data_IF_107134224171
#
_entry.id   IF_107134224171
#
_cell.length_a   1.000
_cell.length_b   1.000
_cell.length_c   1.000
_cell.angle_alpha   90.00
_cell.angle_beta   90.00
_cell.angle_gamma   90.00
#
_symmetry.space_group_name_H-M   'P 1'
#
loop_
_entity.id
_entity.type
_entity.pdbx_description
1 polymer ?
#
# COMPACT_ATOMS: atom_id res chain seq x y z
N UNK A 1 -19.47 -13.84 -3.35
CA UNK A 1 -19.44 -12.48 -3.67
C UNK A 1 -20.49 -11.60 -3.13
N UNK A 2 -22.09 -11.72 -3.32
CA UNK A 2 -22.82 -10.82 -2.81
C UNK A 2 -22.45 -10.49 -0.90
N UNK A 3 -22.18 -11.80 -0.08
CA UNK A 3 -21.91 -11.30 1.14
C UNK A 3 -21.06 -10.12 1.54
N UNK A 4 -19.91 -10.00 0.34
CA UNK A 4 -18.71 -9.28 1.29
C UNK A 4 -19.19 -7.85 0.54
N UNK A 5 -20.29 -8.04 -0.69
CA UNK A 5 -20.55 -6.54 -1.33
C UNK A 5 -21.59 -6.17 -0.11
N UNK A 6 -22.42 -6.93 0.67
CA UNK A 6 -23.06 -6.68 1.59
C UNK A 6 -22.73 -6.05 2.94
N UNK A 7 -21.46 -6.83 3.36
CA UNK A 7 -20.89 -5.88 4.49
C UNK A 7 -19.92 -4.96 4.07
N UNK A 8 -19.52 -4.93 3.10
CA UNK A 8 -18.95 -3.23 2.46
C UNK A 8 -20.15 -2.28 2.71
N UNK A 9 -21.56 -2.33 2.29
CA UNK A 9 -22.34 -1.82 2.39
C UNK A 9 -23.04 -1.74 3.72
N UNK A 10 -22.83 -2.31 4.77
CA UNK A 10 -22.99 -2.67 5.85
C UNK A 10 -22.30 -1.25 6.95
N UNK A 11 -21.18 -1.27 6.61
CA UNK A 11 -20.04 -1.27 7.19
C UNK A 11 -20.19 0.84 7.04
N UNK A 12 -20.44 1.03 5.35
CA UNK A 12 -21.03 2.28 4.97
C UNK A 12 -21.40 2.89 6.40
N UNK A 13 -23.02 1.92 5.90
CA UNK A 13 -24.15 2.99 7.17
C UNK A 13 -23.79 2.87 8.56
N UNK A 14 -22.60 1.64 8.96
CA UNK A 14 -21.90 2.07 10.29
C UNK A 14 -21.16 3.59 10.41
N UNK A 15 -19.94 3.90 9.73
CA UNK A 15 -19.23 4.95 9.22
C UNK A 15 -20.11 6.02 9.10
N UNK A 16 -21.55 6.07 8.68
CA UNK A 16 -22.24 7.07 8.75
C UNK A 16 -22.77 7.51 10.01
N UNK A 17 -23.58 6.38 10.72
CA UNK A 17 -24.06 6.60 12.37
C UNK A 17 -22.44 7.15 13.15
N UNK A 18 -21.48 6.64 13.10
CA UNK A 18 -20.43 7.47 13.92
C UNK A 18 -20.03 8.64 13.09
N UNK A 19 -20.19 9.19 11.84
CA UNK A 19 -20.09 10.54 11.54
C UNK A 19 -21.93 11.60 12.24
N UNK A 20 -22.29 10.39 12.03
CA UNK A 20 -23.77 11.62 12.74
C UNK A 20 -23.53 11.34 14.81
N UNK A 21 -23.20 10.72 15.10
CA UNK A 21 -22.66 11.01 16.48
C UNK A 21 -21.76 11.98 16.85
N UNK A 22 -20.56 11.94 16.12
CA UNK A 22 -19.78 13.11 16.13
C UNK A 22 -19.70 14.39 15.85
N UNK A 23 -20.71 14.65 14.87
CA UNK A 23 -21.71 15.69 14.20
C UNK A 23 -22.32 16.41 15.93
N UNK A 24 -23.28 15.05 16.17
CA UNK A 24 -24.22 15.00 17.53
C UNK A 24 -23.63 16.07 18.74
N UNK A 25 -22.38 15.52 19.02
CA UNK A 25 -21.77 15.44 20.30
C UNK A 25 -20.45 16.80 19.53
N UNK A 26 -20.90 17.19 19.12
CA UNK A 26 -19.78 18.29 18.37
C UNK A 26 -18.90 18.52 18.49
N UNK A 27 -18.04 16.92 18.14
CA UNK A 27 -16.59 16.69 17.73
C UNK A 27 -16.11 16.53 16.42
N UNK A 28 -17.25 16.53 15.66
CA UNK A 28 -16.80 16.31 14.08
C UNK A 28 -15.89 17.67 13.52
N UNK A 29 -15.93 18.89 14.39
CA UNK A 29 -14.91 19.63 13.31
C UNK A 29 -13.67 19.92 14.44
N UNK A 30 -13.17 19.14 15.26
CA UNK A 30 -11.99 19.17 15.89
C UNK A 30 -11.57 17.32 16.17
N UNK A 31 -11.98 16.83 14.86
CA UNK A 31 -11.49 15.17 14.81
C UNK A 31 -10.95 15.10 13.10
N UNK A 32 -10.10 14.37 12.99
CA UNK A 32 -9.35 13.48 12.06
C UNK A 32 -9.97 12.38 12.47
N UNK A 33 -10.26 11.82 10.78
CA UNK A 33 -10.81 10.62 10.73
C UNK A 33 -10.14 9.56 9.65
N UNK A 34 -9.10 8.81 9.83
CA UNK A 34 -8.14 8.12 8.68
C UNK A 34 -9.91 6.66 8.46
N UNK A 35 -10.27 6.71 7.52
CA UNK A 35 -10.34 5.06 7.08
C UNK A 35 -9.54 4.22 6.13
N UNK A 36 -9.01 2.81 6.51
CA UNK A 36 -8.51 2.41 5.67
C UNK A 36 -8.66 0.81 6.20
N UNK A 37 -7.90 0.07 5.08
CA UNK A 37 -8.00 -1.54 4.88
C UNK A 37 -6.70 -1.76 5.43
N UNK A 38 -6.90 -2.83 6.23
CA UNK A 38 -4.94 -3.52 6.40
C UNK A 38 -4.52 -4.40 5.24
N UNK A 39 -5.40 -4.68 4.33
CA UNK A 39 -4.98 -5.22 2.97
C UNK A 39 -6.16 -4.96 2.06
N UNK A 40 -6.22 -5.49 0.92
CA UNK A 40 -7.28 -6.14 -0.40
C UNK A 40 -7.69 -7.41 -0.21
N UNK A 41 -8.32 -8.06 -1.03
CA UNK A 41 -9.02 -9.35 -1.29
C UNK A 41 -9.14 -9.98 -2.83
N UNK A 42 -8.62 -10.79 -3.17
CA UNK A 42 -9.11 -12.00 -4.24
C UNK A 42 -10.28 -11.93 -3.82
N UNK A 43 -11.15 -11.77 -4.84
CA UNK A 43 -12.60 -12.35 -5.44
C UNK A 43 -12.44 -13.14 -7.05
N UNK A 44 -11.89 -14.45 -7.01
CA UNK A 44 -11.16 -14.43 -8.31
C UNK A 44 -10.02 -14.52 -9.40
N UNK A 45 -9.66 -13.10 -8.80
CA UNK A 45 -8.40 -12.14 -9.70
C UNK A 45 -7.31 -13.09 -9.79
N UNK A 46 -6.78 -13.45 -11.10
CA UNK A 46 -5.47 -14.38 -10.56
C UNK A 46 -5.74 -15.52 -10.48
N UNK A 47 -6.95 -16.34 -10.97
CA UNK A 47 -7.53 -17.61 -10.12
C UNK A 47 -7.36 -17.78 -8.87
N UNK A 48 -7.36 -16.74 -8.23
CA UNK A 48 -6.97 -16.26 -6.84
C UNK A 48 -7.74 -15.87 -5.95
N UNK A 49 -8.29 -17.14 -4.24
CA UNK A 49 -8.67 -16.21 -3.33
C UNK A 49 -8.05 -16.24 -2.23
N UNK A 50 -7.99 -14.75 -1.37
CA UNK A 50 -7.28 -14.57 -0.32
C UNK A 50 -6.54 -13.34 -0.85
N UNK A 51 -5.95 -12.86 0.56
CA UNK A 51 -4.57 -11.91 0.16
C UNK A 51 -3.29 -12.35 0.05
N UNK A 52 -2.80 -13.08 0.28
CA UNK A 52 -1.54 -13.85 0.54
C UNK A 52 -0.45 -13.62 -0.48
N UNK A 53 -0.27 -12.63 -1.62
CA UNK A 53 0.31 -12.24 -2.16
C UNK A 53 0.94 -10.53 -2.04
N UNK A 54 1.70 -10.58 -3.37
CA UNK A 54 2.20 -9.21 -3.16
C UNK A 54 1.60 -8.16 -4.41
N UNK A 55 0.29 -8.47 -5.07
CA UNK A 55 -0.21 -7.95 -6.16
C UNK A 55 -1.14 -6.66 -5.31
N UNK A 56 -1.47 -5.93 -6.27
CA UNK A 56 -2.31 -4.40 -6.15
C UNK A 56 -3.55 -5.25 -5.59
N UNK A 57 -3.78 -6.24 -6.09
CA UNK A 57 -5.55 -6.35 -5.15
C UNK A 57 -5.37 -6.64 -4.09
N UNK A 58 -4.28 -6.98 -2.94
CA UNK A 58 -3.74 -7.11 -1.74
C UNK A 58 -3.22 -6.45 -1.33
N UNK A 59 -1.99 -5.33 -2.28
CA UNK A 59 -1.81 -4.45 -1.33
C UNK A 59 -2.27 -2.90 -1.57
N UNK A 60 -2.96 -2.40 -2.76
CA UNK A 60 -3.67 -1.46 -2.89
C UNK A 60 -5.09 -0.63 -1.81
N UNK A 61 -4.88 -0.64 -1.32
CA UNK A 61 -6.24 -0.43 -0.39
C UNK A 61 -6.68 1.14 -0.28
N UNK A 62 -8.38 1.08 0.02
CA UNK A 62 -8.70 2.54 0.39
C UNK A 62 -7.97 3.58 1.37
N UNK A 63 -7.59 4.71 1.22
CA UNK A 63 -7.14 5.41 2.52
C UNK A 63 -7.56 7.00 2.06
N UNK A 64 -8.59 7.17 3.03
CA UNK A 64 -9.39 8.17 3.11
C UNK A 64 -9.38 8.81 4.48
N UNK A 65 -8.65 10.27 4.14
CA UNK A 65 -8.11 10.79 5.30
C UNK A 65 -9.33 12.03 5.65
N UNK A 66 -10.62 12.27 6.22
CA UNK A 66 -10.93 13.37 6.61
C UNK A 66 -10.53 14.54 7.74
N UNK A 67 -10.01 15.42 7.68
CA UNK A 67 -9.76 16.50 8.49
C UNK A 67 -10.15 17.90 9.05
N UNK A 68 -10.62 18.52 10.22
CA UNK A 68 -11.20 19.36 10.07
C UNK A 68 -11.32 20.90 9.72
N UNK A 69 -10.05 20.85 8.90
CA UNK A 69 -9.38 21.94 7.83
C UNK A 69 -10.11 21.92 6.71
N UNK A 70 -10.90 22.55 6.01
CA UNK A 70 -11.37 23.09 4.93
C UNK A 70 -10.33 23.29 3.74
N UNK A 71 -8.97 23.77 4.15
CA UNK A 71 -7.99 23.55 3.11
C UNK A 71 -7.43 22.20 2.15
N UNK A 72 -7.83 21.15 3.11
CA UNK A 72 -7.43 20.19 2.60
C UNK A 72 -8.61 18.80 2.64
N UNK A 73 -9.47 19.50 2.58
CA UNK A 73 -10.85 18.48 1.52
C UNK A 73 -11.13 18.59 0.14
N UNK A 74 -11.62 17.31 -0.21
CA UNK A 74 -12.25 17.40 -1.62
C UNK A 74 -10.70 17.07 -2.77
N UNK A 75 -9.51 16.89 -1.84
CA UNK A 75 -8.29 16.58 -2.68
C UNK A 75 -8.30 14.80 -3.36
N UNK A 76 -7.79 14.43 -4.38
CA UNK A 76 -7.90 13.33 -4.69
C UNK A 76 -6.55 12.61 -5.47
N UNK A 77 -5.43 12.29 -5.11
CA UNK A 77 -4.18 12.20 -4.67
C UNK A 77 -3.80 10.45 -5.47
N UNK A 78 -2.90 10.32 -6.20
CA UNK A 78 -2.41 9.21 -6.68
C UNK A 78 -1.23 8.89 -6.65
N UNK A 79 -0.87 9.99 -5.50
CA UNK A 79 0.85 9.46 -4.54
C UNK A 79 1.05 8.79 -4.27
N UNK A 80 2.34 7.57 -4.38
CA UNK A 80 2.57 6.81 -3.64
C UNK A 80 2.48 6.67 -2.10
N UNK A 81 1.68 5.87 -1.41
CA UNK A 81 1.65 5.80 -0.23
C UNK A 81 1.97 4.72 1.01
N UNK A 82 2.01 4.32 1.70
CA UNK A 82 2.45 2.93 2.84
C UNK A 82 1.74 3.54 3.98
N UNK A 83 1.26 2.21 4.49
CA UNK A 83 0.51 1.81 5.96
C UNK A 83 1.63 2.82 7.30
N UNK A 84 2.95 2.41 6.86
CA UNK A 84 3.71 2.76 7.79
C UNK A 84 3.59 4.59 7.55
N UNK A 85 3.09 5.16 6.73
CA UNK A 85 3.08 6.19 6.85
C UNK A 85 1.93 7.68 7.43
N UNK A 86 0.96 6.38 7.76
CA UNK A 86 -0.72 6.96 8.77
C UNK A 86 0.12 7.61 10.03
N UNK A 87 1.04 6.91 10.76
CA UNK A 87 1.45 7.28 11.95
C UNK A 87 1.98 8.87 12.05
N UNK A 88 3.39 9.28 11.22
CA UNK A 88 4.14 9.99 11.63
C UNK A 88 2.65 11.21 10.54
N UNK A 89 1.72 11.19 9.52
CA UNK A 89 0.99 12.36 9.84
C UNK A 89 0.34 12.26 10.48
N UNK A 90 0.01 11.28 11.68
CA UNK A 90 -1.55 11.58 12.62
C UNK A 90 -0.36 12.50 13.70
N UNK A 91 0.68 12.19 13.84
CA UNK A 91 1.72 13.02 14.45
C UNK A 91 1.65 14.37 14.48
N UNK A 92 2.02 14.59 13.22
CA UNK A 92 1.75 16.25 12.43
C UNK A 92 0.53 16.61 12.60
N UNK A 93 -0.03 15.78 12.37
CA UNK A 93 -1.57 16.43 12.24
C UNK A 93 -1.95 16.40 13.78
N UNK A 94 -1.73 16.14 14.74
CA UNK A 94 -1.83 15.99 16.17
C UNK A 94 -1.30 17.01 17.09
N UNK A 95 0.26 17.53 16.59
CA UNK A 95 1.42 18.49 17.00
C UNK A 95 1.87 17.78 17.88
N UNK A 96 2.17 16.56 17.68
CA UNK A 96 2.86 15.52 18.58
C UNK A 96 4.35 15.50 17.58
N UNK A 97 5.70 15.02 18.69
CA UNK A 97 6.53 15.00 18.04
C UNK A 97 6.78 13.38 17.39
N UNK A 98 7.24 13.50 16.20
CA UNK A 98 7.28 12.34 15.44
C UNK A 98 8.65 11.55 15.64
N UNK A 99 8.79 10.44 16.53
CA UNK A 99 9.57 9.37 16.61
C UNK A 99 10.57 9.26 15.79
N UNK A 100 12.13 9.22 16.06
CA UNK A 100 13.29 8.83 14.97
C UNK A 100 12.96 7.71 14.73
N UNK A 101 12.97 6.84 14.93
CA UNK A 101 13.37 5.28 14.24
C UNK A 101 12.16 4.77 13.39
N UNK A 102 10.81 6.03 12.95
CA UNK A 102 10.15 5.56 12.09
C UNK A 102 10.46 5.34 10.38
N UNK A 103 9.67 4.59 9.97
CA UNK A 103 10.36 4.32 8.83
C UNK A 103 9.30 5.10 7.38
N UNK A 104 8.07 5.44 7.72
CA UNK A 104 7.01 6.18 7.47
C UNK A 104 7.33 7.43 7.28
N UNK A 105 7.22 8.13 6.52
CA UNK A 105 6.94 9.92 6.16
C UNK A 105 5.41 10.19 6.21
N UNK A 106 5.35 11.67 7.03
CA UNK A 106 4.00 12.18 6.97
C UNK A 106 3.86 12.38 5.61
N UNK A 107 2.22 12.47 5.31
CA UNK A 107 1.39 12.54 4.39
C UNK A 107 0.99 14.23 4.66
N UNK A 108 1.15 14.77 5.68
CA UNK A 108 1.01 16.08 5.25
C UNK A 108 0.99 17.26 4.58
N UNK A 109 2.40 17.06 3.81
CA UNK A 109 2.80 17.51 3.07
C UNK A 109 2.10 17.94 1.59
N UNK A 110 1.34 16.65 1.43
CA UNK A 110 0.90 16.24 0.07
C UNK A 110 -0.66 16.37 0.31
N UNK A 111 -1.60 16.80 1.39
CA UNK A 111 -2.56 17.08 1.97
C UNK A 111 -2.68 18.79 1.77
N UNK A 112 -1.46 19.15 2.03
CA UNK A 112 -1.58 20.80 1.52
C UNK A 112 -1.26 21.78 0.40
N UNK A 113 -0.31 20.95 -0.49
CA UNK A 113 0.23 21.19 -1.70
C UNK A 113 0.18 19.87 -2.75
N UNK A 114 -0.70 19.67 -3.44
CA UNK A 114 -0.48 18.73 -4.59
C UNK A 114 0.42 18.54 -5.45
N UNK A 115 1.14 20.00 -5.60
CA UNK A 115 2.40 19.71 -6.43
C UNK A 115 3.43 19.63 -5.80
N UNK A 116 3.94 19.02 -4.84
CA UNK A 116 5.04 18.17 -4.01
C UNK A 116 5.39 16.78 -4.64
N UNK A 117 6.51 16.23 -4.81
CA UNK A 117 6.81 15.11 -5.36
C UNK A 117 6.76 14.54 -4.13
N UNK A 118 6.05 13.63 -3.98
CA UNK A 118 5.79 12.10 -3.06
C UNK A 118 6.91 11.44 -3.58
N UNK A 119 6.53 10.04 -2.75
CA UNK A 119 7.47 8.82 -2.86
C UNK A 119 7.58 8.44 -4.18
N UNK A 120 8.86 7.69 -4.93
CA UNK A 120 9.50 7.62 -5.93
C UNK A 120 9.21 5.80 -6.11
N UNK A 121 9.07 5.45 -4.88
CA UNK A 121 8.82 3.83 -4.52
C UNK A 121 7.82 3.58 -3.20
N UNK A 122 6.97 2.54 -3.22
CA UNK A 122 6.64 1.98 -2.28
C UNK A 122 6.96 0.16 -1.87
N UNK A 123 7.06 -0.48 -0.87
CA UNK A 123 7.53 -1.39 -0.58
C UNK A 123 6.34 -2.24 0.07
N UNK A 124 7.10 -3.59 0.32
CA UNK A 124 6.10 -4.82 0.55
C UNK A 124 6.49 -6.09 0.58
N UNK A 125 7.21 -6.55 1.97
CA UNK A 125 7.38 -7.70 2.40
C UNK A 125 6.54 -8.91 2.77
N UNK A 126 6.75 -10.10 2.33
CA UNK A 126 6.44 -11.60 3.43
C UNK A 126 6.54 -12.48 3.44
N UNK A 127 6.69 -13.25 4.34
CA UNK A 127 7.74 -14.10 5.14
C UNK A 127 6.85 -15.54 4.13
N UNK A 128 7.34 -16.51 4.12
CA UNK A 128 6.49 -17.42 3.92
C UNK A 128 5.66 -18.20 4.79
N UNK A 129 4.38 -18.47 4.54
CA UNK A 129 3.35 -19.56 5.78
C UNK A 129 3.30 -20.80 5.36
N UNK A 130 2.38 -21.71 6.54
CA UNK A 130 2.52 -23.12 6.31
C UNK A 130 1.66 -23.34 5.38
N UNK A 131 0.41 -22.28 4.46
CA UNK A 131 -0.09 -22.56 3.89
C UNK A 131 -0.22 -21.85 2.44
N UNK A 132 1.39 -21.45 2.09
CA UNK A 132 1.02 -21.04 0.95
C UNK A 132 1.40 -22.19 -0.04
N UNK A 133 0.97 -21.98 -1.66
CA UNK A 133 1.45 -22.74 -2.45
C UNK A 133 2.74 -23.04 -3.01
N UNK A 134 3.80 -22.41 -2.68
CA UNK A 134 5.18 -22.30 -3.39
C UNK A 134 5.82 -22.44 -1.87
N UNK A 135 6.43 -23.99 -1.55
CA UNK A 135 6.91 -23.98 -0.50
C UNK A 135 8.80 -23.61 -0.50
N UNK A 136 8.92 -23.38 -1.42
CA UNK A 136 10.18 -23.05 -2.07
C UNK A 136 10.99 -22.00 -1.64
N UNK A 137 10.25 -20.52 -1.47
CA UNK A 137 10.81 -19.57 -0.45
C UNK A 137 10.71 -19.52 0.64
N UNK A 138 11.68 -18.25 1.46
CA UNK A 138 11.34 -18.19 2.59
C UNK A 138 10.55 -16.70 2.75
N UNK A 139 11.60 -15.96 2.26
CA UNK A 139 11.02 -14.29 1.95
C UNK A 139 10.60 -13.97 0.59
N UNK A 140 9.75 -13.10 0.23
CA UNK A 140 9.27 -11.98 -0.97
C UNK A 140 9.43 -10.37 -0.41
N UNK A 141 10.04 -9.60 -1.23
CA UNK A 141 10.32 -8.06 -1.36
C UNK A 141 9.74 -7.98 -2.26
N UNK A 142 9.18 -6.67 -2.56
CA UNK A 142 8.37 -6.09 -3.48
C UNK A 142 9.00 -4.75 -3.78
N UNK A 143 8.98 -3.88 -4.74
CA UNK A 143 8.81 -2.60 -5.02
C UNK A 143 7.97 -2.30 -5.91
N UNK A 144 7.29 -0.95 -5.67
CA UNK A 144 6.64 -0.64 -6.61
C UNK A 144 6.73 0.79 -6.97
N UNK A 145 6.89 0.98 -8.20
CA UNK A 145 7.00 2.22 -8.84
C UNK A 145 6.07 3.00 -9.22
N UNK A 146 5.20 4.15 -10.04
CA UNK A 146 4.32 4.36 -10.47
C UNK A 146 4.07 3.53 -11.72
N UNK A 147 5.13 3.13 -12.17
CA UNK A 147 4.51 2.16 -13.93
C UNK A 147 5.01 0.49 -13.76
N UNK A 148 5.74 0.08 -13.02
CA UNK A 148 6.55 -1.25 -12.28
C UNK A 148 6.59 -1.42 -10.95
N UNK A 149 6.01 -2.75 -10.81
CA UNK A 149 6.27 -3.63 -9.67
C UNK A 149 7.10 -4.76 -9.71
N UNK A 150 8.28 -4.62 -9.04
CA UNK A 150 9.12 -5.90 -9.40
C UNK A 150 8.83 -6.12 -7.66
N UNK A 151 8.96 -7.64 -7.88
CA UNK A 151 8.37 -9.09 -6.56
C UNK A 151 10.04 -9.90 -6.78
N UNK A 152 10.46 -10.04 -5.60
CA UNK A 152 11.83 -11.07 -5.71
C UNK A 152 11.60 -12.03 -4.79
N UNK A 153 11.36 -13.42 -5.12
CA UNK A 153 11.22 -14.38 -3.98
C UNK A 153 12.70 -15.59 -4.06
N UNK A 154 12.82 -15.62 -2.15
CA UNK A 154 14.21 -15.69 -2.07
C UNK A 154 14.00 -16.89 -0.94
N UNK A 155 15.10 -18.38 -1.29
CA UNK A 155 15.18 -19.55 -0.14
C UNK A 155 15.18 -18.58 1.16
N UNK A 156 15.77 -19.52 2.16
CA UNK A 156 16.89 -19.54 3.33
C UNK A 156 17.66 -18.81 3.12
N UNK A 157 19.05 -19.49 2.03
CA UNK A 157 19.90 -19.07 1.66
C UNK A 157 20.13 -17.54 0.96
N UNK A 158 18.91 -17.30 0.63
CA UNK A 158 18.94 -15.56 0.13
C UNK A 158 18.99 -15.86 -1.65
N UNK A 159 19.20 -17.22 -2.27
CA UNK A 159 18.89 -17.30 -3.61
C UNK A 159 17.63 -17.06 -3.86
N UNK A 160 17.96 -16.30 -4.92
CA UNK A 160 16.29 -16.09 -5.98
C UNK A 160 15.57 -17.51 -6.64
N UNK A 161 14.52 -17.57 -6.40
CA UNK A 161 13.82 -19.18 -6.57
C UNK A 161 12.79 -18.36 -7.70
N UNK A 162 11.91 -17.16 -7.78
CA UNK A 162 11.43 -16.51 -8.70
C UNK A 162 11.33 -15.13 -8.26
N UNK A 163 10.46 -14.35 -9.55
CA UNK A 163 10.94 -13.27 -10.00
C UNK A 163 9.00 -12.99 -10.52
N UNK A 164 9.06 -11.78 -10.53
CA UNK A 164 7.99 -11.04 -10.91
C UNK A 164 8.05 -9.47 -11.50
N UNK A 165 7.75 -8.90 -12.98
CA UNK A 165 8.02 -7.85 -13.11
C UNK A 165 6.01 -7.58 -13.81
N UNK A 166 5.34 -6.70 -13.14
CA UNK A 166 4.62 -6.08 -13.79
C UNK A 166 4.66 -4.45 -14.27
N UNK A 167 3.62 -4.23 -15.54
CA UNK A 167 4.26 -2.87 -15.96
C UNK A 167 2.68 -2.73 -16.00
N UNK A 168 2.51 -1.19 -15.17
CA UNK A 168 0.97 -1.41 -15.00
C UNK A 168 0.82 0.19 -15.95
N UNK A 169 1.32 0.97 -16.45
CA UNK A 169 1.37 1.32 -17.87
C UNK A 169 0.17 0.42 -18.79
N UNK A 170 1.44 -0.51 -19.26
CA UNK A 170 0.32 -1.40 -20.51
C UNK A 170 -0.57 -2.81 -19.86
N UNK A 171 -0.07 -3.43 -18.19
CA UNK A 171 -1.21 -4.09 -17.65
C UNK A 171 -1.61 -3.63 -16.36
N UNK A 172 -2.76 -3.12 -16.02
CA UNK A 172 -2.73 -2.72 -14.98
C UNK A 172 -3.24 -3.30 -14.26
N UNK A 173 -3.72 -5.00 -14.87
CA UNK A 173 -4.05 -6.28 -14.10
C UNK A 173 -3.37 -6.80 -13.86
N UNK A 174 -2.01 -6.96 -13.51
CA UNK A 174 -1.07 -7.68 -13.29
C UNK A 174 -0.93 -9.20 -13.95
N UNK A 175 -1.95 -9.60 -15.33
CA UNK A 175 -1.60 -9.89 -15.52
C UNK A 175 -0.61 -11.10 -16.29
N UNK A 176 0.28 -10.69 -16.92
CA UNK A 176 1.60 -10.74 -17.63
C UNK A 176 2.82 -10.35 -17.07
N UNK A 177 3.25 -11.50 -16.37
CA UNK A 177 5.27 -11.54 -15.98
C UNK A 177 5.70 -11.10 -16.97
N UNK A 178 6.59 -10.20 -17.37
CA UNK A 178 7.15 -9.76 -17.95
C UNK A 178 9.26 -9.59 -17.35
N UNK A 179 8.94 -10.56 -16.45
CA UNK A 179 10.33 -10.95 -15.63
C UNK A 179 11.20 -11.35 -16.79
N UNK A 180 10.81 -12.71 -17.34
CA UNK A 180 12.08 -13.32 -18.21
C UNK A 180 12.36 -12.48 -19.70
N UNK A 181 11.55 -11.41 -20.04
CA UNK A 181 11.69 -10.71 -21.38
C UNK A 181 13.05 -9.93 -21.45
N UNK A 182 14.21 -10.33 -22.26
CA UNK A 182 15.80 -8.92 -22.44
C UNK A 182 15.50 -8.19 -22.25
N UNK A 183 14.30 -7.28 -22.52
CA UNK A 183 13.96 -5.62 -22.41
C UNK A 183 13.85 -5.68 -21.17
N UNK A 184 13.60 -6.66 -19.74
CA UNK A 184 13.12 -6.25 -18.61
C UNK A 184 14.59 -6.22 -17.75
N UNK A 185 15.66 -6.57 -18.20
CA UNK A 185 16.83 -6.60 -17.48
C UNK A 185 17.25 -5.54 -16.76
N UNK A 186 17.30 -4.69 -17.87
CA UNK A 186 17.83 -3.05 -17.47
C UNK A 186 16.78 -2.24 -16.17
N UNK A 187 14.86 -2.88 -15.92
CA UNK A 187 14.35 -2.34 -15.67
C UNK A 187 14.53 -3.14 -13.78
N UNK A 188 14.34 -4.37 -14.28
CA UNK A 188 15.01 -5.69 -13.08
C UNK A 188 15.64 -5.43 -12.00
N UNK A 189 17.23 -4.82 -12.87
CA UNK A 189 18.50 -4.01 -12.33
C UNK A 189 19.07 -2.82 -11.70
N UNK A 190 17.53 -2.18 -12.44
CA UNK A 190 17.45 -0.61 -11.40
C UNK A 190 16.14 -0.57 -10.73
N UNK A 191 15.49 -1.67 -10.32
CA UNK A 191 14.50 -1.72 -9.39
C UNK A 191 15.04 -2.50 -8.29
N UNK A 192 15.73 -3.75 -8.41
CA UNK A 192 16.27 -4.18 -7.10
C UNK A 192 17.55 -3.62 -6.86
N UNK A 193 18.37 -2.89 -7.36
CA UNK A 193 18.98 -1.71 -6.52
C UNK A 193 17.89 -0.91 -5.58
N UNK A 194 16.89 -0.16 -5.97
CA UNK A 194 16.27 0.62 -5.18
C UNK A 194 15.74 -0.07 -3.93
N UNK A 195 15.20 -1.51 -4.21
CA UNK A 195 15.10 -2.63 -3.46
C UNK A 195 16.05 -2.91 -1.65
N UNK A 196 17.14 -2.80 -2.86
CA UNK A 196 18.17 -3.07 -2.01
C UNK A 196 18.37 -1.80 -0.89
N UNK A 197 18.74 -1.12 -1.34
CA UNK A 197 18.66 0.35 -0.70
C UNK A 197 17.74 0.41 0.41
N UNK A 198 16.67 0.20 -0.29
CA UNK A 198 15.52 0.27 1.29
C UNK A 198 15.61 -0.64 2.50
N UNK A 199 15.94 -2.10 2.11
CA UNK A 199 16.21 -2.89 3.23
C UNK A 199 17.66 -3.03 3.68
N UNK A 200 18.89 -2.20 3.12
CA UNK A 200 19.86 -1.91 4.11
C UNK A 200 19.57 -0.62 5.12
N UNK A 201 18.84 -0.24 4.78
CA UNK A 201 18.07 1.15 5.64
C UNK A 201 17.44 0.68 6.34
N UNK A 202 16.27 -0.33 6.12
CA UNK A 202 15.09 -0.67 6.94
C UNK A 202 15.55 -1.79 7.53
N UNK A 203 16.26 -2.95 7.12
CA UNK A 203 16.50 -4.01 7.76
C UNK A 203 17.59 -4.48 8.81
#
# INVERSE_FOLDING_TARGET
>A
MHGYYAAISYINTMIGRLIAALKYLRLYKNTVIVLVSDHGFHTDEHSYWGKHNLWDTSLKVPLIIHTPDPAMQGLKENHLTEHVDIFPTLCEMADIPIPAYLQGKSMLPLLQNTDISGKQAVFAHRKHQWHDRIKAYAVAHSVRTEKYRYTVYLDKAKHVIAEELFDYENDPGELTNIASQEESREIIEKLHRILNAYLVENG
#
